data_IF_502352333904
#
_entry.id   IF_502352333904
#
_cell.length_a   1.000
_cell.length_b   1.000
_cell.length_c   1.000
_cell.angle_alpha   90.00
_cell.angle_beta   90.00
_cell.angle_gamma   90.00
#
_symmetry.space_group_name_H-M   'P 1'
#
loop_
_entity.id
_entity.type
_entity.pdbx_description
1 polymer ?
#
# COMPACT_ATOMS: atom_id res chain seq x y z
N UNK A 1 -13.87 -33.45 -13.11
CA UNK A 1 -14.61 -32.44 -12.69
C UNK A 1 -13.72 -30.73 -12.38
N UNK A 2 -13.36 -29.82 -13.30
CA UNK A 2 -12.92 -29.42 -13.35
C UNK A 2 -13.30 -27.98 -12.09
N UNK A 3 -13.00 -27.64 -10.69
CA UNK A 3 -13.63 -27.02 -9.84
C UNK A 3 -13.19 -25.50 -11.29
N UNK A 4 -13.94 -24.70 -11.23
CA UNK A 4 -13.91 -23.23 -11.44
C UNK A 4 -13.25 -22.70 -10.53
N UNK A 5 -12.38 -22.38 -10.30
CA UNK A 5 -11.86 -21.61 -8.80
C UNK A 5 -11.55 -20.17 -9.33
N UNK A 6 -12.96 -19.52 -8.69
CA UNK A 6 -12.47 -18.26 -9.19
C UNK A 6 -11.78 -17.40 -8.29
N UNK A 7 -10.36 -17.17 -9.16
CA UNK A 7 -9.26 -16.19 -8.70
C UNK A 7 -9.89 -15.45 -7.95
N UNK A 8 -8.83 -15.60 -6.49
CA UNK A 8 -9.26 -14.75 -5.16
C UNK A 8 -8.94 -13.24 -5.71
N UNK A 9 -9.78 -12.03 -5.43
CA UNK A 9 -9.75 -11.04 -5.33
C UNK A 9 -8.57 -10.49 -4.99
N UNK A 10 -8.10 -11.11 -3.29
CA UNK A 10 -6.62 -10.90 -3.26
C UNK A 10 -5.11 -10.96 -3.71
N UNK A 11 -5.27 -11.91 -4.68
CA UNK A 11 -4.65 -11.53 -5.73
C UNK A 11 -3.90 -10.20 -6.22
N UNK A 12 -4.80 -9.31 -5.97
CA UNK A 12 -4.56 -8.00 -6.52
C UNK A 12 -3.59 -7.57 -5.18
N UNK A 13 -3.67 -7.49 -3.49
CA UNK A 13 -3.22 -7.22 -3.05
C UNK A 13 -1.78 -7.65 -2.75
N UNK A 14 -1.67 -9.49 -3.03
CA UNK A 14 -0.84 -9.95 -2.52
C UNK A 14 0.42 -10.36 -3.69
N UNK A 15 -0.50 -10.02 -4.56
CA UNK A 15 0.60 -10.10 -5.96
C UNK A 15 0.36 -9.11 -6.92
N UNK A 16 0.29 -8.15 -6.83
CA UNK A 16 0.16 -7.01 -8.10
C UNK A 16 0.89 -7.22 -9.16
N UNK A 17 0.40 -6.78 -10.13
CA UNK A 17 1.06 -6.46 -11.41
C UNK A 17 1.47 -5.07 -11.62
N UNK A 18 0.89 -4.60 -10.76
CA UNK A 18 0.54 -2.96 -10.86
C UNK A 18 0.43 -2.33 -9.53
N UNK A 19 1.56 -1.38 -9.29
CA UNK A 19 1.43 -0.75 -7.69
C UNK A 19 1.66 1.03 -8.08
N UNK A 20 0.67 1.67 -7.22
CA UNK A 20 1.02 3.36 -7.63
C UNK A 20 1.27 3.58 -6.38
N UNK A 21 2.42 4.78 -6.16
CA UNK A 21 2.42 5.32 -4.59
C UNK A 21 1.95 6.81 -4.40
N UNK A 22 1.24 6.72 -3.59
CA UNK A 22 0.52 8.11 -3.84
C UNK A 22 1.21 9.05 -2.23
N UNK A 23 1.49 9.86 -2.90
CA UNK A 23 2.70 10.10 -1.90
C UNK A 23 4.00 10.10 -1.74
N UNK A 24 4.51 9.62 -2.68
CA UNK A 24 5.77 9.42 -2.96
C UNK A 24 6.82 10.57 -3.09
N UNK A 25 8.00 10.57 -2.89
CA UNK A 25 8.53 11.83 -3.01
C UNK A 25 9.92 11.52 -3.69
N UNK A 26 11.02 12.50 -3.89
CA UNK A 26 12.50 12.27 -4.07
C UNK A 26 13.30 12.61 -2.68
N UNK A 27 12.98 13.13 -1.50
CA UNK A 27 13.56 13.41 -0.52
C UNK A 27 13.67 12.07 0.21
N UNK A 28 14.72 12.20 0.23
CA UNK A 28 15.26 10.96 1.90
C UNK A 28 14.98 10.95 2.91
N UNK A 29 14.33 11.67 3.47
CA UNK A 29 13.75 12.05 4.87
C UNK A 29 12.16 11.17 4.77
N UNK A 30 11.79 11.57 3.94
CA UNK A 30 10.00 11.07 3.82
C UNK A 30 9.67 9.68 3.94
N UNK A 31 8.81 9.57 3.89
CA UNK A 31 8.38 8.17 4.19
C UNK A 31 7.62 7.49 2.72
N UNK A 32 7.44 8.41 1.72
CA UNK A 32 6.87 8.17 0.62
C UNK A 32 8.38 7.80 -0.14
N UNK A 33 9.25 8.51 -0.07
CA UNK A 33 10.91 7.83 -0.71
C UNK A 33 11.10 6.26 0.20
N UNK A 34 11.06 6.18 1.11
CA UNK A 34 11.34 4.57 1.90
C UNK A 34 10.69 3.79 1.62
N UNK A 35 9.38 3.86 1.14
CA UNK A 35 8.47 2.94 0.23
C UNK A 35 8.65 2.66 -1.14
N UNK A 36 9.17 3.42 -1.95
CA UNK A 36 9.13 3.68 -3.29
C UNK A 36 10.83 3.04 -3.41
N UNK A 37 12.12 3.21 -2.26
CA UNK A 37 13.33 2.70 -2.60
C UNK A 37 13.22 1.18 -1.88
N UNK A 38 11.75 1.05 -0.87
CA UNK A 38 11.80 -0.82 -0.60
C UNK A 38 11.12 -1.37 -2.13
N UNK A 39 10.54 -0.62 -2.72
CA UNK A 39 9.65 -1.84 -3.93
C UNK A 39 11.20 -1.83 -4.92
N UNK A 40 11.87 -0.48 -5.07
CA UNK A 40 12.93 -0.91 -6.08
C UNK A 40 14.32 -1.54 -5.96
N UNK A 41 14.25 -1.35 -4.59
CA UNK A 41 15.66 -2.55 -4.18
C UNK A 41 15.32 -3.48 -4.07
N UNK A 42 13.86 -4.29 -3.65
CA UNK A 42 13.72 -5.63 -3.92
C UNK A 42 13.12 -5.77 -5.40
N UNK A 43 13.51 -5.14 -6.27
CA UNK A 43 13.28 -5.51 -8.11
C UNK A 43 12.06 -6.20 -7.79
N UNK A 44 10.66 -5.41 -7.84
CA UNK A 44 9.42 -5.68 -8.14
C UNK A 44 9.18 -5.49 -9.14
N UNK A 45 9.00 -6.90 -10.18
CA UNK A 45 8.57 -6.86 -11.21
C UNK A 45 7.20 -6.09 -12.04
N UNK A 46 6.29 -5.70 -11.17
CA UNK A 46 5.16 -5.29 -12.13
C UNK A 46 5.88 -3.66 -12.57
N UNK A 47 4.49 -3.17 -12.90
CA UNK A 47 4.86 -1.50 -13.26
C UNK A 47 4.56 -0.88 -11.78
N UNK A 48 5.43 0.37 -11.77
CA UNK A 48 5.55 1.23 -10.39
C UNK A 48 5.15 2.73 -11.43
N UNK A 49 4.23 2.94 -10.43
CA UNK A 49 3.67 4.36 -10.70
C UNK A 49 3.84 5.69 -9.26
N UNK A 50 4.24 6.73 -9.47
CA UNK A 50 4.49 7.53 -8.38
C UNK A 50 3.84 8.95 -8.88
N UNK A 51 3.06 9.23 -7.40
CA UNK A 51 2.16 10.53 -7.62
C UNK A 51 2.79 11.39 -5.86
N UNK A 52 2.66 12.54 -7.12
CA UNK A 52 2.98 13.47 -6.25
C UNK A 52 3.01 14.73 -6.95
N UNK A 53 1.71 15.62 -6.26
CA UNK A 53 1.64 17.23 -7.14
C UNK A 53 3.24 18.09 -7.80
N UNK A 54 4.04 18.03 -6.68
CA UNK A 54 5.50 18.57 -6.72
C UNK A 54 6.05 18.01 -8.14
N UNK A 55 5.46 16.31 -8.76
CA UNK A 55 6.21 15.74 -9.84
C UNK A 55 7.51 15.27 -9.67
N UNK A 56 8.37 15.47 -10.61
CA UNK A 56 9.76 15.03 -10.79
C UNK A 56 10.02 13.67 -10.69
N UNK A 57 11.60 13.67 -10.01
CA UNK A 57 11.25 12.07 -10.68
C UNK A 57 12.50 11.32 -9.36
N UNK A 58 12.10 9.78 -8.80
CA UNK A 58 13.39 9.30 -8.36
C UNK A 58 13.16 7.94 -8.59
N UNK A 59 14.57 7.32 -8.43
CA UNK A 59 15.13 5.76 -8.85
C UNK A 59 14.85 6.23 -10.45
N UNK A 60 14.97 7.34 -11.38
CA UNK A 60 15.04 7.47 -12.63
C UNK A 60 13.32 6.86 -13.04
N UNK A 61 12.74 7.06 -12.25
CA UNK A 61 11.04 6.84 -11.77
C UNK A 61 10.48 8.00 -12.33
N UNK A 62 9.77 8.55 -13.53
CA UNK A 62 8.88 9.62 -13.37
C UNK A 62 7.57 9.59 -12.16
N UNK A 63 7.42 11.08 -11.59
CA UNK A 63 6.35 11.35 -10.64
C UNK A 63 5.19 12.13 -11.74
N UNK A 64 3.57 11.28 -11.38
CA UNK A 64 2.85 11.73 -12.33
C UNK A 64 2.59 13.40 -10.56
N UNK A 65 1.69 13.78 -11.46
CA UNK A 65 1.17 15.50 -10.64
C UNK A 65 0.16 14.87 -9.73
N UNK A 66 -0.83 13.98 -10.36
CA UNK A 66 -2.29 13.79 -9.94
C UNK A 66 -2.26 12.14 -10.20
N UNK A 67 -3.25 11.33 -9.37
CA UNK A 67 -4.02 10.24 -9.71
C UNK A 67 -4.77 10.41 -10.64
N UNK A 68 -5.48 11.50 -12.00
CA UNK A 68 -5.76 11.27 -12.66
C UNK A 68 -4.75 10.57 -14.04
N UNK A 69 -3.56 10.99 -13.73
CA UNK A 69 -2.86 11.26 -15.23
C UNK A 69 -2.55 9.11 -14.90
N UNK A 70 -2.67 8.48 -14.10
CA UNK A 70 -2.28 7.11 -13.49
C UNK A 70 -3.47 6.29 -15.11
N UNK A 71 -2.70 4.89 -15.60
CA UNK A 71 -3.46 4.03 -16.27
C UNK A 71 -5.05 4.11 -15.24
N UNK A 72 -5.91 3.34 -16.29
CA UNK A 72 -7.24 2.60 -15.17
C UNK A 72 -6.47 1.39 -14.79
N UNK A 73 -7.12 0.60 -13.71
CA UNK A 73 -6.94 -0.88 -13.16
C UNK A 73 -5.78 -0.83 -12.45
N UNK A 74 -5.38 -0.07 -12.12
CA UNK A 74 -3.70 -0.25 -11.28
C UNK A 74 -4.36 -1.46 -10.29
N UNK A 75 -3.23 -2.35 -9.73
CA UNK A 75 -3.64 -3.39 -8.69
C UNK A 75 -3.88 -3.07 -7.43
N UNK A 76 -2.94 -2.17 -7.00
CA UNK A 76 -2.47 -1.79 -5.37
C UNK A 76 -2.24 0.11 -5.99
N UNK A 77 -2.75 0.85 -5.23
CA UNK A 77 -2.58 1.86 -4.92
C UNK A 77 -2.20 2.30 -3.37
N UNK A 78 -0.85 2.57 -2.87
CA UNK A 78 -0.16 2.91 -1.43
C UNK A 78 -0.64 4.30 -1.17
N UNK A 79 -0.89 4.70 -0.11
CA UNK A 79 -1.36 6.05 0.43
C UNK A 79 -0.80 6.32 1.31
N UNK A 80 0.06 7.08 1.38
CA UNK A 80 1.14 8.06 2.68
C UNK A 80 1.28 9.39 2.14
N UNK A 81 -0.11 9.99 2.47
CA UNK A 81 -0.57 11.47 2.04
C UNK A 81 -1.03 11.61 3.16
N UNK A 82 -1.55 13.53 3.46
CA UNK A 82 -2.03 13.46 4.47
C UNK A 82 -4.06 13.90 4.63
N UNK A 83 -4.35 13.67 5.50
CA UNK A 83 -6.17 13.45 5.94
C UNK A 83 -6.93 14.27 4.83
N UNK A 84 -6.63 15.62 5.16
CA UNK A 84 -7.11 16.85 4.15
C UNK A 84 -7.07 16.66 2.57
N UNK A 85 -6.48 15.66 1.78
CA UNK A 85 -6.62 15.25 0.33
C UNK A 85 -6.79 13.67 0.15
N UNK A 86 -6.91 12.62 1.11
CA UNK A 86 -7.55 11.46 0.96
C UNK A 86 -8.55 11.57 0.10
N UNK A 87 -9.53 11.59 0.77
CA UNK A 87 -11.01 11.70 -0.19
C UNK A 87 -11.06 11.93 -1.36
N UNK A 88 -10.20 13.11 -2.12
CA UNK A 88 -10.43 13.08 -3.47
C UNK A 88 -9.25 12.51 -4.29
N UNK A 89 -8.17 11.88 -3.20
CA UNK A 89 -7.17 10.97 -4.09
C UNK A 89 -7.84 9.43 -4.32
N UNK A 90 -8.76 9.17 -3.00
CA UNK A 90 -9.95 7.88 -3.28
C UNK A 90 -10.26 7.70 -4.30
N UNK A 91 -11.84 9.07 -4.36
CA UNK A 91 -12.55 8.91 -5.25
C UNK A 91 -11.90 8.97 -6.79
N UNK A 92 -10.34 9.47 -6.84
CA UNK A 92 -9.77 9.37 -8.18
C UNK A 92 -9.58 8.11 -8.37
N UNK A 93 -9.00 7.19 -7.46
CA UNK A 93 -8.61 6.37 -7.58
C UNK A 93 -10.17 5.03 -8.31
N UNK A 94 -11.08 5.24 -7.50
CA UNK A 94 -11.99 4.40 -7.84
C UNK A 94 -12.85 4.83 -9.06
N UNK A 95 -12.64 6.29 -9.64
CA UNK A 95 -12.73 6.46 -11.09
C UNK A 95 -12.12 5.69 -12.25
N UNK A 96 -10.67 5.01 -11.88
CA UNK A 96 -9.03 5.02 -12.56
C UNK A 96 -9.40 3.30 -12.31
N UNK A 97 -10.52 2.57 -11.53
CA UNK A 97 -10.75 1.29 -11.21
C UNK A 97 -9.93 0.62 -10.43
N UNK A 98 -9.09 1.12 -9.65
CA UNK A 98 -8.15 0.86 -8.99
C UNK A 98 -8.22 -0.30 -8.30
N UNK A 99 -7.85 -2.04 -7.84
CA UNK A 99 -8.41 -2.87 -7.37
C UNK A 99 -8.22 -2.60 -5.98
N UNK A 100 -7.26 -2.15 -5.38
CA UNK A 100 -6.80 -2.10 -3.81
C UNK A 100 -6.32 -0.80 -3.17
N UNK A 101 -6.38 -0.02 -2.40
CA UNK A 101 -6.26 0.83 -1.40
C UNK A 101 -5.78 0.74 -0.23
N UNK A 102 -4.14 0.71 -0.14
CA UNK A 102 -3.60 0.47 1.37
C UNK A 102 -3.48 2.10 1.89
N UNK A 103 -4.22 2.00 2.95
CA UNK A 103 -3.68 3.59 3.42
C UNK A 103 -2.94 3.45 4.84
N UNK A 104 -1.89 3.62 4.83
CA UNK A 104 -0.82 3.75 5.56
C UNK A 104 -0.75 5.10 6.27
N UNK A 105 -1.34 6.06 5.89
CA UNK A 105 -1.61 7.37 7.19
C UNK A 105 -2.53 6.85 8.51
N UNK A 106 -2.01 7.75 8.84
CA UNK A 106 -2.57 7.26 10.74
C UNK A 106 -4.05 9.03 10.70
N UNK A 107 -4.25 9.07 12.16
CA UNK A 107 -5.12 9.86 12.49
C UNK A 107 -6.50 10.17 12.06
N UNK A 108 -7.05 8.42 11.57
CA UNK A 108 -8.79 8.39 11.59
C UNK A 108 -9.27 7.97 13.15
N UNK A 109 -10.50 6.87 12.98
CA UNK A 109 -10.81 6.69 13.91
C UNK A 109 -10.12 6.70 15.63
N UNK A 110 -8.77 5.94 15.34
CA UNK A 110 -7.77 6.16 16.59
C UNK A 110 -7.78 6.95 17.22
N UNK A 111 -8.01 8.54 16.79
CA UNK A 111 -7.70 9.77 17.44
C UNK A 111 -9.19 10.61 17.80
N UNK A 112 -10.44 9.70 17.77
CA UNK A 112 -11.23 10.30 17.63
C UNK A 112 -13.05 11.18 16.58
N UNK A 113 -13.50 11.38 17.08
CA UNK A 113 -14.35 11.67 16.52
C UNK A 113 -14.48 12.05 15.10
N UNK A 114 -13.95 12.93 14.56
CA UNK A 114 -13.54 13.55 13.02
C UNK A 114 -12.84 12.28 12.37
N UNK A 115 -12.25 11.64 12.90
CA UNK A 115 -11.40 10.29 11.92
C UNK A 115 -12.27 9.41 11.73
N UNK A 116 -13.34 9.27 12.84
CA UNK A 116 -14.55 8.48 12.69
C UNK A 116 -15.78 8.85 11.46
N UNK A 117 -15.66 10.09 11.63
CA UNK A 117 -16.69 10.76 10.28
C UNK A 117 -15.60 10.54 9.00
N UNK A 118 -14.27 10.26 8.75
CA UNK A 118 -13.53 10.34 7.95
C UNK A 118 -13.35 9.05 7.20
N UNK A 119 -13.30 8.09 8.22
CA UNK A 119 -13.44 6.61 7.83
C UNK A 119 -14.57 6.31 7.31
N UNK A 120 -16.11 6.64 7.76
CA UNK A 120 -17.44 6.19 7.50
C UNK A 120 -17.38 7.32 5.74
N UNK A 121 -16.63 8.60 5.81
CA UNK A 121 -17.03 8.94 4.42
C UNK A 121 -16.38 8.20 3.21
N UNK A 122 -14.93 7.46 3.76
CA UNK A 122 -14.44 6.61 3.08
C UNK A 122 -15.06 5.35 2.72
N UNK A 123 -15.48 4.77 3.58
CA UNK A 123 -16.61 3.53 3.31
C UNK A 123 -17.78 3.97 2.54
N UNK A 124 -18.73 4.81 2.96
CA UNK A 124 -19.61 4.89 1.61
C UNK A 124 -18.73 5.10 0.21
N UNK A 125 -17.87 5.33 -0.04
CA UNK A 125 -17.22 5.63 -1.43
C UNK A 125 -16.95 4.32 -1.90
N UNK A 126 -16.41 3.52 -1.14
CA UNK A 126 -15.74 2.32 -1.29
C UNK A 126 -16.88 0.96 -1.33
N UNK A 127 -18.11 0.99 -0.67
CA UNK A 127 -19.49 0.31 -0.81
C UNK A 127 -20.01 0.56 -2.29
N UNK A 128 -19.69 1.88 -3.35
CA UNK A 128 -20.45 2.01 -4.23
C UNK A 128 -19.67 1.67 -5.35
N UNK A 129 -18.29 0.74 -5.02
CA UNK A 129 -17.18 0.15 -6.10
C UNK A 129 -16.83 -0.90 -6.13
N UNK A 130 -16.30 -1.34 -6.72
CA UNK A 130 -15.33 -3.00 -6.96
C UNK A 130 -13.86 -2.83 -5.95
N UNK A 131 -13.49 -1.05 -5.86
CA UNK A 131 -12.21 -1.10 -5.09
C UNK A 131 -12.16 -1.90 -3.54
N UNK A 132 -11.38 -1.88 -3.14
CA UNK A 132 -11.13 -2.29 -1.63
C UNK A 132 -10.13 -1.63 -1.04
N UNK A 133 -10.51 -1.81 0.03
CA UNK A 133 -9.53 -0.87 1.44
C UNK A 133 -8.65 -1.65 2.24
N UNK A 134 -7.34 -1.87 2.66
CA UNK A 134 -6.65 -2.14 3.62
C UNK A 134 -6.54 -1.47 4.20
N UNK A 135 -5.95 -0.94 5.64
CA UNK A 135 -6.11 -0.03 6.38
C UNK A 135 -7.64 1.16 6.89
N UNK A 136 -7.60 1.66 7.10
CA UNK A 136 -5.80 3.21 7.63
C UNK A 136 -5.47 2.71 8.67
N UNK A 137 -4.03 3.51 9.02
CA UNK A 137 -3.63 3.42 9.97
C UNK A 137 -2.74 2.06 9.77
N UNK A 138 -2.19 1.53 8.99
CA UNK A 138 -1.15 0.41 9.11
C UNK A 138 -0.11 0.24 8.42
N UNK A 139 0.65 -0.54 9.26
CA UNK A 139 2.04 -0.53 8.68
C UNK A 139 2.28 -1.60 7.22
N UNK A 140 1.41 -1.68 6.61
CA UNK A 140 1.29 -1.79 5.10
C UNK A 140 1.59 -3.51 5.46
N UNK A 141 2.17 -3.89 4.24
CA UNK A 141 2.23 -5.53 3.97
C UNK A 141 3.59 -5.96 2.98
N UNK A 142 3.95 -7.52 3.66
CA UNK A 142 4.46 -7.66 2.39
C UNK A 142 4.68 -9.28 2.12
N UNK A 143 4.86 -9.26 0.65
CA UNK A 143 4.94 -10.92 0.32
C UNK A 143 6.45 -11.59 -0.12
N UNK A 144 6.89 -11.89 0.62
CA UNK A 144 8.43 -12.32 0.18
C UNK A 144 9.10 -13.45 -1.09
N UNK A 145 7.57 -13.69 -1.88
CA UNK A 145 7.46 -14.48 -2.55
C UNK A 145 7.51 -14.23 -4.00
N UNK A 146 7.28 -12.88 -4.02
CA UNK A 146 7.33 -11.80 -4.91
C UNK A 146 7.72 -10.63 -4.65
N UNK A 147 8.35 -10.42 -3.75
CA UNK A 147 9.27 -9.37 -3.85
C UNK A 147 8.56 -7.49 -3.48
N UNK A 148 7.19 -7.79 -3.44
CA UNK A 148 6.36 -6.82 -2.28
C UNK A 148 6.56 -6.80 -1.34
N UNK A 149 7.72 -5.45 -1.11
CA UNK A 149 7.04 -4.21 -0.04
C UNK A 149 6.95 -3.10 0.10
N UNK A 150 5.54 -3.54 0.24
CA UNK A 150 4.75 -2.53 0.90
C UNK A 150 4.35 -1.43 1.82
N UNK A 151 5.65 -1.46 2.80
CA UNK A 151 5.87 -1.12 4.05
C UNK A 151 7.12 -0.19 4.30
N UNK A 152 6.88 0.67 5.31
CA UNK A 152 8.07 1.29 5.78
C UNK A 152 8.58 0.44 7.21
N UNK A 153 8.89 -0.75 6.95
CA UNK A 153 8.93 -1.31 8.36
C UNK A 153 10.15 -2.44 8.22
N UNK A 154 11.09 -3.06 8.89
CA UNK A 154 11.95 -3.43 9.11
C UNK A 154 11.67 -5.13 8.56
N UNK A 155 12.44 -6.00 7.31
CA UNK A 155 12.19 -6.46 6.61
C UNK A 155 12.40 -8.15 6.95
N UNK A 156 12.05 -9.10 7.29
CA UNK A 156 12.58 -10.26 8.05
C UNK A 156 12.78 -11.13 6.73
N UNK A 157 13.46 -12.12 6.71
CA UNK A 157 14.15 -13.03 5.51
C UNK A 157 13.02 -13.56 4.87
N UNK A 158 12.88 -14.19 3.75
CA UNK A 158 11.87 -15.61 3.23
C UNK A 158 11.81 -16.69 4.17
N UNK A 159 10.49 -17.11 4.32
CA UNK A 159 10.24 -18.32 5.06
C UNK A 159 8.90 -18.36 4.80
N UNK A 160 7.94 -19.36 5.43
CA UNK A 160 6.68 -20.09 5.53
C UNK A 160 5.86 -19.56 6.49
N UNK A 161 5.79 -19.00 7.25
CA UNK A 161 5.00 -18.28 8.38
C UNK A 161 4.04 -16.93 7.96
N UNK A 162 2.92 -16.97 7.91
CA UNK A 162 1.98 -15.75 7.32
C UNK A 162 1.53 -15.01 8.72
N UNK A 163 1.87 -13.76 8.93
CA UNK A 163 1.68 -12.90 10.52
C UNK A 163 0.92 -11.93 9.61
N UNK A 164 -0.45 -11.52 10.69
CA UNK A 164 -1.45 -11.19 10.65
C UNK A 164 -1.65 -9.87 11.91
N UNK A 165 -1.22 -8.60 12.10
CA UNK A 165 -1.11 -7.96 13.29
C UNK A 165 -2.54 -6.76 13.47
N UNK A 166 -3.05 -6.29 13.91
CA UNK A 166 -3.74 -5.28 14.54
C UNK A 166 -2.83 -3.85 15.06
N UNK A 167 -2.01 -4.75 15.56
CA UNK A 167 -0.68 -3.61 15.69
C UNK A 167 -0.05 -3.51 15.04
N UNK A 168 0.76 -2.12 14.61
CA UNK A 168 1.85 -1.67 13.79
C UNK A 168 2.88 -2.41 14.79
N UNK A 169 3.58 -1.66 16.17
CA UNK A 169 4.46 -1.98 16.97
C UNK A 169 4.59 -3.63 16.59
N UNK A 170 3.26 -4.46 17.31
CA UNK A 170 3.46 -6.00 17.40
C UNK A 170 4.29 -6.10 16.28
N UNK A 171 3.94 -5.70 14.76
CA UNK A 171 4.57 -6.37 13.27
C UNK A 171 6.09 -6.17 13.42
N UNK A 172 6.62 -4.69 14.16
CA UNK A 172 7.73 -4.17 13.86
C UNK A 172 8.60 -5.09 14.67
N UNK A 173 8.07 -5.39 16.11
CA UNK A 173 8.93 -5.96 17.33
C UNK A 173 8.88 -7.52 16.57
N UNK A 174 7.80 -8.08 15.96
CA UNK A 174 7.78 -9.44 15.67
C UNK A 174 8.74 -9.50 14.66
N UNK A 175 9.37 -8.77 13.29
CA UNK A 175 9.68 -8.68 12.18
C UNK A 175 11.14 -8.69 12.57
N UNK A 176 11.29 -7.36 13.62
CA UNK A 176 12.88 -7.25 14.20
C UNK A 176 13.77 -8.91 15.19
N UNK A 177 12.31 -9.42 16.06
CA UNK A 177 12.89 -10.98 16.12
C UNK A 177 13.07 -12.10 15.60
N UNK A 178 11.97 -11.95 14.51
CA UNK A 178 12.19 -13.61 13.06
C UNK A 178 13.87 -12.57 12.27
N UNK A 179 14.27 -11.21 12.46
CA UNK A 179 15.24 -10.76 11.61
C UNK A 179 16.10 -11.21 12.41
N UNK A 180 16.51 -11.03 13.83
CA UNK A 180 17.69 -11.67 14.97
C UNK A 180 17.77 -13.31 14.75
N UNK A 181 16.65 -13.73 14.73
CA UNK A 181 16.62 -15.27 14.54
C UNK A 181 17.00 -16.01 13.79
N UNK A 182 17.33 -15.18 12.61
CA UNK A 182 17.70 -15.34 10.97
C UNK A 182 16.36 -16.31 10.47
N UNK A 183 15.29 -16.33 10.94
CA UNK A 183 13.45 -16.87 10.49
C UNK A 183 13.17 -15.83 9.82
N UNK A 184 12.15 -16.29 8.83
CA UNK A 184 11.85 -15.69 7.89
C UNK A 184 9.84 -15.71 7.49
N UNK A 185 9.32 -14.77 7.02
CA UNK A 185 7.65 -14.85 6.54
C UNK A 185 7.85 -15.16 5.69
N UNK A 186 6.49 -15.78 5.12
CA UNK A 186 6.22 -15.54 3.86
C UNK A 186 5.18 -14.19 3.33
N UNK A 187 4.42 -13.54 4.20
CA UNK A 187 3.35 -12.54 4.42
C UNK A 187 3.59 -11.99 5.21
#
# INVERSE_FOLDING_TARGET
MGVFMQKSKLKYLFNPQSIAIIGASSSSDKIGYRIVKNIVEKNFKGKLYLVNPKGGYVFNLPIFKSVDELPTGVDLSIFMIPKSVIVPAIKSCINKNTKFIMILTAGFKEIGFDGIKLEEEIRKLIDQSSTRIIGPNCAGLCNTSNSLHATFEIFPKKGNISFISQSGSICSAFSSNLSAREAGISK
#
